data_IF_362673802487
#
_entry.id   IF_362673802487
#
_cell.length_a   1.000
_cell.length_b   1.000
_cell.length_c   1.000
_cell.angle_alpha   90.00
_cell.angle_beta   90.00
_cell.angle_gamma   90.00
#
_symmetry.space_group_name_H-M   'P 1'
#
loop_
_entity.id
_entity.type
_entity.pdbx_description
1 polymer ?
#
# COMPACT_ATOMS: atom_id res chain seq x y z
N UNK A 1 6.32 2.33 -22.08
CA UNK A 1 5.90 4.08 -21.43
C UNK A 1 6.83 4.87 -21.27
N UNK A 2 6.57 6.01 -21.79
CA UNK A 2 7.70 7.28 -21.91
C UNK A 2 7.18 8.11 -20.80
N UNK A 3 8.37 8.02 -20.00
CA UNK A 3 8.35 9.17 -18.82
C UNK A 3 9.91 9.98 -19.01
N UNK A 4 9.78 10.79 -17.99
CA UNK A 4 11.21 11.34 -17.52
C UNK A 4 11.38 11.12 -15.92
N UNK A 5 12.34 10.61 -15.68
CA UNK A 5 13.27 10.96 -14.16
C UNK A 5 14.03 11.92 -13.57
N UNK A 6 14.06 12.46 -12.68
CA UNK A 6 14.52 13.54 -12.30
C UNK A 6 15.66 12.38 -10.78
N UNK A 7 17.03 12.70 -10.82
CA UNK A 7 17.67 12.42 -9.78
C UNK A 7 17.81 13.81 -8.84
N UNK A 8 17.96 13.47 -7.66
CA UNK A 8 17.70 14.46 -6.23
C UNK A 8 18.84 13.81 -5.28
N UNK A 9 20.13 14.61 -4.70
CA UNK A 9 20.23 14.23 -3.92
C UNK A 9 19.85 14.71 -2.37
N UNK A 10 19.12 15.81 -2.45
CA UNK A 10 18.52 16.01 -0.88
C UNK A 10 17.16 15.79 -0.93
N UNK A 11 16.70 16.12 -0.26
CA UNK A 11 14.88 15.42 0.41
C UNK A 11 14.51 16.96 0.59
N UNK A 12 15.12 17.87 0.87
CA UNK A 12 14.52 19.21 0.68
C UNK A 12 14.13 19.74 -0.93
N UNK A 13 14.59 18.96 -1.84
CA UNK A 13 14.96 19.58 -3.19
C UNK A 13 13.42 18.13 -3.65
N UNK A 14 13.86 17.07 -3.46
CA UNK A 14 12.82 16.34 -3.74
C UNK A 14 11.17 16.69 -3.52
N UNK A 15 11.25 17.16 -2.11
CA UNK A 15 9.98 17.69 -1.64
C UNK A 15 9.65 18.55 -2.29
N UNK A 16 10.48 19.74 -2.25
CA UNK A 16 9.73 20.49 -4.01
C UNK A 16 9.57 20.51 -5.08
N UNK A 17 10.18 19.42 -5.57
CA UNK A 17 9.43 19.01 -6.85
C UNK A 17 8.11 18.32 -7.25
N UNK A 18 8.14 17.91 -6.03
CA UNK A 18 6.99 17.09 -5.84
C UNK A 18 5.55 17.88 -5.27
N UNK A 19 6.13 18.89 -4.95
CA UNK A 19 5.08 19.71 -4.50
C UNK A 19 4.61 20.69 -5.84
N UNK A 20 5.82 21.24 -6.52
CA UNK A 20 5.53 21.86 -7.90
C UNK A 20 4.53 20.97 -8.54
N UNK A 21 5.46 19.72 -8.83
CA UNK A 21 4.65 19.17 -9.61
C UNK A 21 2.79 18.64 -9.56
N UNK A 22 2.36 18.42 -7.84
CA UNK A 22 1.68 18.24 -7.33
C UNK A 22 0.15 19.59 -8.31
N UNK A 23 1.01 20.66 -8.13
CA UNK A 23 0.37 22.25 -8.39
C UNK A 23 0.45 21.90 -9.99
N UNK A 24 1.15 21.45 -10.55
CA UNK A 24 0.75 21.84 -12.36
C UNK A 24 0.05 20.78 -12.79
N UNK A 25 0.08 19.37 -12.12
CA UNK A 25 -0.94 18.47 -13.26
C UNK A 25 -0.02 18.00 -13.98
N UNK A 26 1.15 17.47 -13.98
CA UNK A 26 1.54 17.28 -15.50
C UNK A 26 1.53 16.23 -15.70
N UNK A 27 1.12 14.87 -14.71
CA UNK A 27 1.19 13.67 -15.11
C UNK A 27 1.15 13.13 -13.82
N UNK A 28 1.13 11.39 -13.70
CA UNK A 28 0.80 10.99 -12.88
C UNK A 28 3.00 10.66 -12.87
N UNK A 29 2.65 10.33 -11.22
CA UNK A 29 4.15 10.55 -10.90
C UNK A 29 4.71 9.17 -9.84
N UNK A 30 5.87 8.54 -9.34
CA UNK A 30 6.27 7.46 -9.06
C UNK A 30 7.67 8.26 -8.27
N UNK A 31 7.58 8.44 -7.06
CA UNK A 31 9.15 8.35 -5.89
C UNK A 31 9.65 7.60 -5.40
N UNK A 32 10.71 7.25 -5.84
CA UNK A 32 11.64 6.21 -5.31
C UNK A 32 12.60 7.30 -3.83
N UNK A 33 12.74 6.38 -3.27
CA UNK A 33 13.93 6.63 -1.56
C UNK A 33 14.08 5.66 -1.38
N UNK A 34 15.53 5.68 -0.76
CA UNK A 34 16.01 4.72 -0.01
C UNK A 34 15.91 4.23 1.15
N UNK A 35 15.24 4.97 1.69
CA UNK A 35 14.71 5.05 3.25
C UNK A 35 13.19 5.41 3.13
N UNK A 36 11.65 5.37 3.71
CA UNK A 36 10.83 5.42 4.38
C UNK A 36 11.37 6.79 4.70
N UNK A 37 10.29 7.64 4.43
CA UNK A 37 10.43 9.46 5.00
C UNK A 37 9.34 9.70 5.00
N UNK A 38 8.62 10.57 6.07
CA UNK A 38 7.90 10.91 6.65
C UNK A 38 7.34 12.14 5.65
N UNK A 39 8.38 12.97 5.40
CA UNK A 39 8.43 14.47 4.59
C UNK A 39 7.92 14.19 3.19
N UNK A 40 8.06 12.83 2.35
CA UNK A 40 8.19 12.42 1.28
C UNK A 40 6.08 12.28 1.32
N UNK A 41 6.21 10.93 2.81
CA UNK A 41 4.70 10.71 2.75
C UNK A 41 3.65 12.11 2.63
N UNK A 42 4.36 13.28 3.22
CA UNK A 42 3.15 14.49 3.66
C UNK A 42 3.40 15.06 2.24
N UNK A 43 4.35 15.41 1.86
CA UNK A 43 4.48 15.50 0.66
C UNK A 43 3.95 15.07 -0.68
N UNK A 44 3.33 14.24 -0.85
CA UNK A 44 2.83 13.02 -1.85
C UNK A 44 1.50 12.96 -1.40
N UNK A 45 0.87 13.36 -0.08
CA UNK A 45 -0.26 13.20 0.49
C UNK A 45 -1.54 12.35 0.07
N UNK A 46 -0.75 11.05 0.15
CA UNK A 46 -1.90 9.54 -0.17
C UNK A 46 -2.37 9.71 1.07
N UNK A 47 -4.03 9.30 0.92
CA UNK A 47 -4.61 9.34 2.04
C UNK A 47 -4.25 7.45 2.78
N UNK A 48 -5.16 7.17 3.50
CA UNK A 48 -4.88 5.96 4.59
C UNK A 48 -5.10 4.87 3.26
N UNK A 49 -4.38 3.72 3.33
CA UNK A 49 -4.11 2.39 2.63
C UNK A 49 -5.32 2.06 2.76
N UNK A 50 -6.15 1.25 1.73
CA UNK A 50 -7.62 0.43 1.15
C UNK A 50 -6.99 -0.83 1.75
N UNK A 51 -5.90 -1.28 2.49
CA UNK A 51 -5.55 -2.40 2.67
C UNK A 51 -6.33 -2.38 4.32
N UNK A 52 -6.47 -1.59 5.04
CA UNK A 52 -7.14 -1.57 6.21
C UNK A 52 -8.64 -2.21 5.57
N UNK A 53 -9.86 -2.13 4.51
CA UNK A 53 -10.67 -2.09 4.07
C UNK A 53 -10.56 -3.64 4.31
N UNK A 54 -9.82 -4.15 4.13
CA UNK A 54 -9.76 -6.04 3.89
C UNK A 54 -9.31 -6.60 5.76
N UNK A 55 -8.84 -5.69 5.91
CA UNK A 55 -8.48 -6.30 7.34
C UNK A 55 -9.65 -6.67 8.17
N UNK A 56 -10.59 -5.26 8.02
CA UNK A 56 -12.05 -4.90 8.53
C UNK A 56 -13.00 -5.92 8.19
N UNK A 57 -12.91 -6.38 6.73
CA UNK A 57 -14.03 -7.39 5.94
C UNK A 57 -13.83 -8.42 6.82
N UNK A 58 -11.83 -9.03 6.70
CA UNK A 58 -11.53 -10.42 6.88
C UNK A 58 -11.66 -10.56 8.13
N UNK A 59 -11.36 -9.51 9.63
CA UNK A 59 -11.93 -9.65 11.01
C UNK A 59 -13.55 -9.85 10.86
N UNK A 60 -14.52 -8.57 10.34
CA UNK A 60 -15.82 -9.29 10.66
C UNK A 60 -16.37 -10.60 9.99
N UNK A 61 -15.92 -11.31 8.95
CA UNK A 61 -16.03 -12.01 8.53
C UNK A 61 -15.28 -13.47 8.89
N UNK A 62 -14.35 -13.67 10.04
CA UNK A 62 -14.02 -14.24 11.24
C UNK A 62 -14.45 -14.24 11.91
N UNK A 63 -14.93 -13.31 12.87
CA UNK A 63 -15.73 -13.14 14.09
C UNK A 63 -16.79 -14.24 13.80
N UNK A 64 -17.68 -13.49 12.48
CA UNK A 64 -19.00 -14.05 12.19
C UNK A 64 -19.10 -15.63 12.21
N UNK A 65 -18.19 -16.05 11.46
CA UNK A 65 -17.65 -17.66 10.83
C UNK A 65 -17.24 -18.50 12.21
N UNK A 66 -16.44 -17.71 12.85
CA UNK A 66 -16.22 -18.45 14.22
C UNK A 66 -17.27 -18.85 15.03
N UNK A 67 -18.66 -18.38 15.38
CA UNK A 67 -19.36 -18.13 16.21
C UNK A 67 -20.22 -18.90 15.53
N UNK A 68 -20.34 -18.70 14.19
CA UNK A 68 -21.93 -19.82 13.72
C UNK A 68 -21.03 -21.15 13.69
N UNK A 69 -20.00 -21.17 13.47
CA UNK A 69 -19.26 -22.63 13.15
C UNK A 69 -19.45 -23.66 14.54
N UNK A 70 -19.53 -22.39 15.64
CA UNK A 70 -19.16 -23.04 16.99
C UNK A 70 -20.05 -23.57 17.87
N UNK A 71 -21.73 -22.67 17.40
CA UNK A 71 -22.75 -23.24 17.77
C UNK A 71 -23.36 -24.25 16.79
N UNK A 72 -23.16 -24.29 15.41
CA UNK A 72 -23.67 -25.36 14.68
C UNK A 72 -22.73 -26.43 14.97
N UNK A 73 -21.37 -26.93 15.07
CA UNK A 73 -21.21 -28.01 16.07
C UNK A 73 -21.47 -28.46 17.47
N UNK A 74 -21.69 -27.73 18.09
CA UNK A 74 -22.50 -27.82 19.02
C UNK A 74 -23.86 -28.69 19.15
N UNK A 75 -24.33 -27.88 18.47
CA UNK A 75 -26.04 -27.96 18.11
C UNK A 75 -26.12 -29.47 17.37
N UNK A 76 -25.17 -29.70 16.63
CA UNK A 76 -24.85 -30.86 16.05
C UNK A 76 -24.67 -31.91 16.53
N UNK A 77 -23.30 -32.05 17.58
CA UNK A 77 -23.39 -33.12 18.08
C UNK A 77 -23.69 -32.62 19.63
N UNK A 78 -24.49 -32.59 20.18
CA UNK A 78 -25.02 -32.28 21.63
C UNK A 78 -24.33 -33.08 22.99
N UNK A 79 -23.61 -32.21 23.54
CA UNK A 79 -22.30 -33.30 24.53
C UNK A 79 -23.10 -32.46 25.77
N UNK A 80 -24.20 -33.03 26.24
CA UNK A 80 -24.62 -32.93 27.89
C UNK A 80 -23.38 -32.93 28.52
N UNK A 81 -22.91 -31.70 29.60
CA UNK A 81 -21.72 -31.98 30.24
C UNK A 81 -21.86 -31.36 31.46
N UNK A 82 -22.23 -32.13 32.93
CA UNK A 82 -22.42 -31.26 34.26
C UNK A 82 -23.68 -30.15 34.29
N UNK A 83 -24.76 -30.05 33.51
CA UNK A 83 -25.37 -29.27 33.43
C UNK A 83 -25.55 -27.81 32.52
N UNK A 84 -24.18 -27.74 32.26
CA UNK A 84 -24.27 -26.33 31.25
C UNK A 84 -25.20 -26.30 30.30
N UNK A 85 -25.43 -25.47 29.39
CA UNK A 85 -26.14 -25.40 28.35
C UNK A 85 -25.60 -25.64 27.16
N UNK A 86 -25.52 -25.97 26.20
CA UNK A 86 -24.83 -26.82 24.65
C UNK A 86 -24.42 -26.22 24.35
N UNK A 87 -25.16 -24.83 23.28
CA UNK A 87 -25.00 -23.73 22.78
C UNK A 87 -24.74 -22.42 24.20
N UNK A 88 -23.39 -22.05 24.52
CA UNK A 88 -23.27 -21.16 24.93
C UNK A 88 -22.15 -20.09 24.34
N UNK A 89 -22.82 -18.78 24.13
CA UNK A 89 -21.99 -17.63 23.51
C UNK A 89 -21.09 -17.39 23.76
N UNK A 90 -20.57 -17.11 25.52
CA UNK A 90 -19.57 -16.86 26.06
C UNK A 90 -18.19 -17.20 25.89
N UNK A 91 -18.18 -18.84 26.35
CA UNK A 91 -17.23 -19.61 25.73
C UNK A 91 -16.31 -18.87 24.38
N UNK A 92 -17.32 -19.04 23.27
CA UNK A 92 -17.59 -18.95 22.37
C UNK A 92 -16.69 -17.90 21.48
N UNK A 93 -16.79 -16.95 22.40
CA UNK A 93 -16.09 -15.71 22.21
C UNK A 93 -14.66 -15.88 22.08
N UNK A 94 -13.97 -16.65 22.57
CA UNK A 94 -12.31 -16.87 22.93
C UNK A 94 -12.15 -17.66 21.49
N UNK A 95 -12.86 -18.35 20.76
CA UNK A 95 -12.82 -19.04 19.48
C UNK A 95 -12.83 -17.75 18.66
N UNK A 96 -14.40 -17.48 18.41
CA UNK A 96 -14.54 -16.46 17.43
C UNK A 96 -13.60 -15.39 17.36
N UNK A 97 -12.57 -14.97 18.48
CA UNK A 97 -11.92 -13.90 18.25
C UNK A 97 -10.43 -14.72 17.68
N UNK A 98 -10.09 -15.94 18.04
CA UNK A 98 -9.15 -16.58 17.16
C UNK A 98 -9.45 -16.30 15.87
N UNK A 99 -10.53 -17.21 15.34
CA UNK A 99 -10.86 -16.99 14.15
C UNK A 99 -11.12 -15.25 13.55
N UNK A 100 -11.02 -14.24 14.05
CA UNK A 100 -11.31 -12.92 13.61
C UNK A 100 -9.78 -12.92 13.28
N UNK A 101 -8.82 -13.10 14.48
CA UNK A 101 -7.56 -12.67 14.13
C UNK A 101 -6.61 -13.58 12.85
N UNK A 102 -7.08 -14.60 12.49
CA UNK A 102 -6.46 -15.43 11.75
C UNK A 102 -7.46 -15.07 10.31
N UNK A 103 -8.49 -15.10 10.11
CA UNK A 103 -9.03 -14.82 8.86
C UNK A 103 -8.45 -12.71 8.67
N UNK A 104 -8.65 -12.21 9.96
CA UNK A 104 -8.18 -10.63 9.47
C UNK A 104 -6.96 -10.78 8.74
N UNK A 105 -5.82 -11.11 9.59
CA UNK A 105 -4.54 -11.59 9.60
C UNK A 105 -4.01 -11.79 7.84
N UNK A 106 -5.06 -13.03 7.81
CA UNK A 106 -4.99 -13.34 5.80
C UNK A 106 -5.18 -12.73 5.09
N UNK A 107 -6.53 -11.87 5.26
CA UNK A 107 -7.11 -10.94 4.26
C UNK A 107 -6.08 -9.52 4.38
N UNK A 108 -5.17 -9.35 5.47
CA UNK A 108 -5.06 -8.23 5.86
C UNK A 108 -3.57 -8.76 4.56
N UNK A 109 -2.75 -9.64 4.06
CA UNK A 109 -1.71 -10.58 3.57
C UNK A 109 -2.56 -10.27 1.93
N UNK A 110 -3.68 -10.74 1.81
CA UNK A 110 -4.12 -11.06 0.27
C UNK A 110 -4.32 -9.58 0.14
N UNK A 111 -5.13 -8.60 0.82
CA UNK A 111 -5.14 -7.15 0.22
C UNK A 111 -4.01 -6.18 0.06
N UNK A 112 -2.87 -6.63 0.69
CA UNK A 112 -1.63 -6.04 0.48
C UNK A 112 -1.19 -6.77 -0.83
N UNK A 113 -1.32 -8.06 -1.44
CA UNK A 113 -0.82 -8.22 -2.22
C UNK A 113 -1.59 -8.32 -3.73
N UNK A 114 -2.91 -8.15 -3.31
CA UNK A 114 -3.87 -7.39 -4.51
C UNK A 114 -3.68 -5.98 -4.92
N UNK A 115 -3.01 -4.90 -3.89
CA UNK A 115 -2.79 -3.77 -3.44
C UNK A 115 -1.31 -3.46 -4.42
N UNK A 116 -0.78 -4.40 -4.00
CA UNK A 116 0.89 -4.54 -4.53
C UNK A 116 0.72 -4.54 -5.97
N UNK A 117 -0.14 -5.51 -6.45
CA UNK A 117 -0.39 -6.15 -7.39
C UNK A 117 0.84 -7.22 -7.88
N UNK A 118 0.98 -7.63 -6.44
CA UNK A 118 2.77 -8.56 -6.69
C UNK A 118 1.57 -10.04 -7.27
N UNK A 119 2.26 -11.32 -7.89
CA UNK A 119 3.96 -10.73 -8.13
C UNK A 119 4.14 -9.63 -9.48
N UNK A 120 5.37 -8.37 -9.22
CA UNK A 120 5.18 -7.87 -10.69
C UNK A 120 6.52 -8.55 -11.56
N UNK A 121 6.13 -9.11 -12.53
CA UNK A 121 7.24 -9.68 -13.29
C UNK A 121 7.72 -8.35 -14.49
N UNK A 122 7.26 -7.66 -14.21
CA UNK A 122 7.87 -6.30 -15.17
C UNK A 122 8.83 -5.57 -14.33
N UNK A 123 10.00 -5.50 -15.19
CA UNK A 123 11.20 -4.09 -14.69
C UNK A 123 10.10 -2.92 -14.34
N UNK A 124 10.49 -2.65 -13.35
CA UNK A 124 10.14 -1.22 -12.55
C UNK A 124 10.76 -0.06 -13.54
N UNK A 125 10.01 0.59 -14.48
CA UNK A 125 10.34 1.79 -15.15
C UNK A 125 10.43 2.98 -14.38
N UNK A 126 11.58 3.44 -14.87
CA UNK A 126 12.20 4.58 -13.86
C UNK A 126 13.10 3.87 -12.93
N UNK A 127 13.53 2.78 -13.05
CA UNK A 127 14.36 2.02 -11.61
C UNK A 127 15.71 2.40 -11.54
N UNK A 128 16.28 2.86 -11.13
CA UNK A 128 18.13 3.04 -10.96
C UNK A 128 19.02 2.70 -9.70
N UNK A 129 19.91 1.93 -9.82
CA UNK A 129 20.17 1.37 -8.44
C UNK A 129 21.02 2.60 -7.68
N UNK A 130 21.02 3.27 -7.96
CA UNK A 130 21.45 5.10 -7.27
C UNK A 130 20.46 4.94 -5.95
N UNK A 131 19.22 4.52 -6.57
CA UNK A 131 17.89 5.22 -5.22
C UNK A 131 17.91 4.08 -3.90
N UNK A 132 19.16 2.85 -4.22
CA UNK A 132 18.96 1.75 -3.19
C UNK A 132 20.35 2.26 -2.32
N UNK A 133 21.18 3.47 -3.14
CA UNK A 133 22.57 4.04 -2.43
C UNK A 133 22.33 5.27 -2.00
N UNK A 134 21.16 5.82 -1.83
CA UNK A 134 21.42 7.43 -1.25
C UNK A 134 20.46 8.20 -2.08
N UNK A 135 20.17 8.23 -3.26
CA UNK A 135 19.50 9.20 -4.16
C UNK A 135 18.31 8.98 -4.32
N UNK A 136 17.59 10.18 -4.21
CA UNK A 136 15.83 10.24 -4.36
C UNK A 136 15.51 10.30 -5.95
N UNK A 137 14.71 9.54 -6.48
CA UNK A 137 14.10 9.82 -7.60
C UNK A 137 13.15 9.88 -8.17
N UNK A 138 12.36 10.55 -8.72
CA UNK A 138 11.00 11.49 -9.55
C UNK A 138 10.79 11.25 -10.35
N UNK A 139 10.14 10.18 -11.04
CA UNK A 139 9.43 9.20 -12.28
C UNK A 139 8.16 9.96 -12.68
N UNK A 140 8.26 10.69 -13.57
CA UNK A 140 6.94 11.34 -14.37
C UNK A 140 6.61 10.27 -15.44
N UNK A 141 4.85 10.19 -15.36
CA UNK A 141 4.74 10.05 -16.81
C UNK A 141 3.79 11.17 -17.42
N UNK A 142 4.75 11.73 -17.93
CA UNK A 142 3.43 13.27 -18.60
C UNK A 142 2.89 12.56 -19.92
N UNK A 143 2.10 13.49 -20.18
CA UNK A 143 1.38 13.51 -21.50
C UNK A 143 1.89 13.64 -22.87
N UNK A 144 2.13 13.22 -23.80
CA UNK A 144 3.39 13.65 -25.14
C UNK A 144 3.70 15.04 -25.33
N UNK A 145 2.54 15.57 -25.36
CA UNK A 145 2.14 17.16 -24.99
C UNK A 145 3.48 17.85 -24.24
N UNK A 146 3.26 17.20 -23.31
CA UNK A 146 4.09 17.92 -21.97
C UNK A 146 5.10 17.54 -21.41
N UNK A 147 6.23 16.43 -22.30
CA UNK A 147 6.94 15.43 -21.89
C UNK A 147 8.59 16.97 -21.80
N UNK A 148 8.34 17.92 -22.67
CA UNK A 148 9.66 19.11 -22.40
C UNK A 148 9.39 19.90 -21.00
N UNK A 149 7.90 20.54 -20.90
CA UNK A 149 7.82 20.60 -19.72
C UNK A 149 8.02 20.25 -18.51
N UNK A 150 7.55 18.64 -18.47
CA UNK A 150 8.18 18.20 -17.62
C UNK A 150 9.90 17.63 -17.21
N UNK A 151 10.53 17.77 -18.08
CA UNK A 151 11.97 17.71 -18.42
C UNK A 151 12.60 19.04 -17.57
N UNK A 152 11.88 19.82 -18.36
CA UNK A 152 12.50 21.28 -17.62
C UNK A 152 11.64 21.69 -16.31
N UNK A 153 10.99 21.52 -16.20
CA UNK A 153 10.71 21.44 -14.76
C UNK A 153 11.63 20.49 -13.76
N UNK A 154 11.56 19.73 -14.19
CA UNK A 154 12.95 18.61 -13.16
C UNK A 154 13.98 19.60 -12.86
N UNK A 155 15.15 20.18 -14.20
CA UNK A 155 16.08 20.87 -13.90
C UNK A 155 15.60 21.87 -13.10
N UNK A 156 14.74 22.67 -13.23
CA UNK A 156 14.91 23.78 -12.40
C UNK A 156 14.14 23.88 -11.16
N UNK A 157 13.63 22.73 -10.70
CA UNK A 157 13.99 22.22 -9.58
C UNK A 157 14.70 21.98 -8.43
N UNK A 158 16.01 21.61 -9.22
CA UNK A 158 17.47 20.97 -8.79
C UNK A 158 17.79 19.56 -9.08
N UNK A 159 16.88 19.06 -10.21
CA UNK A 159 17.76 17.55 -9.77
C UNK A 159 19.09 17.29 -11.00
N UNK A 160 19.63 17.07 -9.99
CA UNK A 160 21.07 16.38 -10.50
C UNK A 160 21.18 15.95 -12.06
N UNK A 161 20.78 14.92 -12.19
CA UNK A 161 20.14 14.54 -13.83
C UNK A 161 18.87 14.27 -13.96
N UNK A 162 18.60 14.63 -15.19
CA UNK A 162 16.78 14.43 -15.90
C UNK A 162 17.59 13.52 -16.79
N UNK A 163 17.18 12.54 -16.95
CA UNK A 163 16.71 11.56 -17.88
C UNK A 163 15.30 11.39 -18.89
N UNK A 164 15.29 10.68 -20.23
CA UNK A 164 13.94 10.61 -20.72
C UNK A 164 14.10 9.11 -21.09
N UNK A 165 12.76 8.54 -20.59
CA UNK A 165 13.33 6.97 -20.64
C UNK A 165 11.90 6.62 -21.93
N UNK A 166 12.69 5.90 -22.74
CA UNK A 166 11.94 5.40 -23.79
C UNK A 166 10.76 4.19 -23.63
#
# INVERSE_FOLDING_TARGET
>A
MRGVIGLFRELDTTCDAIAVLKKRKIGEFTVYSPTPRHEIEHAIDKGPSAVRIFTLIGGLCGVTFGYWIAIWISDYWPLVVGGKAIATWIPYTVFGFEVMVLIGALSTVAGLFAMARFPRITHTVGYDKRFSYGDFGVWIEPSPDKMQEAEQLLRDVGAVEVRVER
#
